data_IF_140462012009
#
_entry.id   IF_140462012009
#
_cell.length_a   1.000
_cell.length_b   1.000
_cell.length_c   1.000
_cell.angle_alpha   90.00
_cell.angle_beta   90.00
_cell.angle_gamma   90.00
#
_symmetry.space_group_name_H-M   'P 1'
#
loop_
_entity.id
_entity.type
_entity.pdbx_description
1 polymer ?
#
# COMPACT_ATOMS: atom_id res chain seq x y z
N UNK A 1 40.14 -13.60 -13.79
CA UNK A 1 39.47 -13.90 -12.50
C UNK A 1 39.19 -12.25 -12.00
N UNK A 2 38.35 -11.07 -11.90
CA UNK A 2 36.82 -11.92 -11.41
C UNK A 2 35.74 -10.53 -11.53
N UNK A 3 34.93 -11.00 -12.54
CA UNK A 3 34.34 -9.41 -13.15
C UNK A 3 33.02 -9.80 -11.77
N UNK A 4 32.80 -8.55 -11.10
CA UNK A 4 32.34 -8.17 -9.79
C UNK A 4 30.74 -8.40 -10.55
N UNK A 5 29.67 -9.42 -10.97
CA UNK A 5 28.34 -9.43 -11.37
C UNK A 5 27.43 -8.77 -9.93
N UNK A 6 27.45 -7.45 -10.25
CA UNK A 6 26.27 -6.98 -9.40
C UNK A 6 24.90 -7.61 -9.66
N UNK A 7 24.59 -8.54 -8.47
CA UNK A 7 23.07 -9.07 -8.93
C UNK A 7 22.05 -7.74 -9.18
N UNK A 8 21.82 -7.65 -10.31
CA UNK A 8 20.17 -6.96 -10.61
C UNK A 8 19.84 -7.55 -10.56
N UNK A 9 19.27 -8.26 -8.52
CA UNK A 9 18.03 -9.29 -8.69
C UNK A 9 16.71 -8.35 -9.47
N UNK A 10 16.00 -8.90 -10.33
CA UNK A 10 14.65 -8.13 -11.11
C UNK A 10 13.72 -8.25 -9.49
N UNK A 11 13.83 -7.70 -8.35
CA UNK A 11 13.23 -7.91 -7.56
C UNK A 11 12.99 -6.33 -6.81
N UNK A 12 11.26 -6.20 -7.57
CA UNK A 12 10.62 -4.58 -6.86
C UNK A 12 11.40 -4.54 -5.63
N UNK A 13 12.30 -3.62 -4.94
CA UNK A 13 12.56 -3.37 -3.81
C UNK A 13 11.96 -3.05 -2.94
N UNK A 14 11.89 -3.14 -1.14
CA UNK A 14 10.88 -3.21 -0.67
C UNK A 14 11.35 -1.60 -0.86
N UNK A 15 11.43 -0.72 -1.19
CA UNK A 15 12.16 0.76 -1.29
C UNK A 15 10.93 1.16 -2.94
N UNK A 16 11.10 0.40 -3.82
CA UNK A 16 9.82 0.56 -4.75
C UNK A 16 8.45 0.01 -4.10
N UNK A 17 8.25 -0.88 -3.38
CA UNK A 17 6.93 -1.45 -2.96
C UNK A 17 6.68 -0.20 -1.91
N UNK A 18 7.57 0.46 -1.37
CA UNK A 18 6.61 1.30 0.04
C UNK A 18 6.66 2.83 -1.46
N UNK A 19 7.13 2.96 -2.43
CA UNK A 19 6.98 4.14 -3.41
C UNK A 19 5.72 4.35 -4.24
N UNK A 20 5.40 2.53 -4.60
CA UNK A 20 4.22 2.39 -4.78
C UNK A 20 2.94 2.69 -3.73
N UNK A 21 3.43 2.33 -2.39
CA UNK A 21 2.47 2.50 -1.36
C UNK A 21 2.26 4.45 -1.02
N UNK A 22 3.09 4.85 -1.42
CA UNK A 22 3.17 6.69 -1.10
C UNK A 22 2.41 7.16 -2.32
N UNK A 23 1.82 6.76 -3.51
CA UNK A 23 1.37 7.18 -4.41
C UNK A 23 0.03 6.72 -4.04
N UNK A 24 -0.38 6.30 -3.39
CA UNK A 24 -2.06 5.52 -2.76
C UNK A 24 -2.26 7.13 -2.10
N UNK A 25 -3.37 7.58 -2.80
CA UNK A 25 -4.01 8.85 -2.00
C UNK A 25 -4.65 8.59 -0.80
N UNK A 26 -4.60 9.65 0.12
CA UNK A 26 -4.94 9.72 1.36
C UNK A 26 -6.47 10.14 0.92
N UNK A 27 -7.05 8.95 2.14
CA UNK A 27 -8.56 9.14 1.86
C UNK A 27 -8.72 10.69 2.92
N UNK A 28 -9.94 10.94 3.24
CA UNK A 28 -10.02 12.02 4.11
C UNK A 28 -11.26 11.29 4.65
N UNK A 29 -11.48 11.42 5.77
CA UNK A 29 -12.45 11.20 6.98
C UNK A 29 -13.82 11.16 6.28
N UNK A 30 -14.30 11.85 5.28
CA UNK A 30 -15.75 11.69 4.53
C UNK A 30 -15.16 10.31 4.11
N UNK A 31 -14.26 10.30 2.82
CA UNK A 31 -14.18 9.18 1.91
C UNK A 31 -14.11 7.71 2.53
N UNK A 32 -13.54 7.86 3.92
CA UNK A 32 -13.26 6.85 4.59
C UNK A 32 -14.51 6.50 5.09
N UNK A 33 -15.54 6.86 5.52
CA UNK A 33 -17.03 6.64 5.91
C UNK A 33 -17.33 6.24 4.80
N UNK A 34 -17.15 6.94 3.40
CA UNK A 34 -18.04 6.40 2.12
C UNK A 34 -17.64 5.10 1.76
N UNK A 35 -16.13 4.55 2.07
CA UNK A 35 -15.70 3.61 1.29
C UNK A 35 -16.20 2.37 2.49
N UNK A 36 -16.31 2.85 3.67
CA UNK A 36 -16.97 1.75 5.11
C UNK A 36 -18.10 1.58 4.57
N UNK A 37 -18.94 2.48 4.31
CA UNK A 37 -20.57 2.20 4.02
C UNK A 37 -20.41 1.29 3.10
N UNK A 38 -20.41 1.49 1.75
CA UNK A 38 -20.47 0.56 1.12
C UNK A 38 -19.82 -0.67 0.82
N UNK A 39 -18.35 -0.76 1.83
CA UNK A 39 -18.23 -2.39 1.93
C UNK A 39 -19.37 -2.83 2.83
N UNK A 40 -19.82 -2.19 3.77
CA UNK A 40 -21.16 -2.56 4.91
C UNK A 40 -22.01 -3.00 4.02
N UNK A 41 -22.44 -1.80 2.98
CA UNK A 41 -24.00 -2.39 2.57
C UNK A 41 -23.99 -3.04 1.25
N UNK A 42 -22.83 -2.83 0.44
CA UNK A 42 -22.62 -3.24 -0.91
C UNK A 42 -21.76 -4.39 -0.77
N UNK A 43 -20.74 -5.28 0.24
CA UNK A 43 -20.29 -6.06 0.24
C UNK A 43 -18.95 -5.83 -1.21
N UNK A 44 -18.29 -4.51 -0.91
CA UNK A 44 -18.16 -3.85 -2.08
C UNK A 44 -16.51 -4.58 -1.70
N UNK A 45 -15.75 -5.47 -2.47
CA UNK A 45 -14.03 -6.12 -2.35
C UNK A 45 -12.99 -4.79 -2.59
N UNK A 46 -13.13 -4.14 -3.72
CA UNK A 46 -12.93 -2.97 -3.97
C UNK A 46 -12.85 -1.83 -2.79
N UNK A 47 -13.87 -2.03 -2.57
CA UNK A 47 -13.65 -0.74 -1.09
C UNK A 47 -12.85 -1.65 0.18
N UNK A 48 -13.02 -2.67 0.28
CA UNK A 48 -12.38 -3.37 1.36
C UNK A 48 -10.92 -3.22 0.98
N UNK A 49 -10.38 -3.43 -0.18
CA UNK A 49 -9.35 -3.52 -1.07
C UNK A 49 -8.40 -1.72 -0.55
N UNK A 50 -9.39 -0.74 -0.84
CA UNK A 50 -9.11 0.19 -0.92
C UNK A 50 -8.91 0.77 0.82
N UNK A 51 -10.07 0.71 1.69
CA UNK A 51 -9.19 0.66 3.30
C UNK A 51 -8.15 -0.03 3.75
N UNK A 52 -7.65 -1.15 3.56
CA UNK A 52 -6.52 -2.03 3.74
C UNK A 52 -5.67 -1.15 2.93
N UNK A 53 -5.43 -0.36 1.81
CA UNK A 53 -4.31 0.10 0.69
C UNK A 53 -4.25 1.52 1.48
N UNK A 54 -4.63 2.46 1.89
CA UNK A 54 -4.79 3.26 2.86
C UNK A 54 -4.29 3.18 4.42
N UNK A 55 -4.53 2.24 4.75
CA UNK A 55 -4.00 1.80 6.29
C UNK A 55 -2.33 1.36 6.14
N UNK A 56 -1.78 0.49 5.16
CA UNK A 56 -0.57 0.11 4.95
C UNK A 56 0.89 1.07 4.99
N UNK A 57 0.31 2.75 4.97
CA UNK A 57 1.06 3.42 4.86
C UNK A 57 0.83 3.33 6.24
N UNK A 58 0.25 3.20 7.34
CA UNK A 58 0.15 3.46 8.81
C UNK A 58 1.11 2.09 9.08
N UNK A 59 1.05 1.06 8.95
CA UNK A 59 1.43 0.09 9.21
C UNK A 59 3.29 -0.22 8.75
N UNK A 60 3.23 0.41 7.57
CA UNK A 60 4.80 0.78 7.50
C UNK A 60 5.41 1.83 8.04
N UNK A 61 4.77 2.57 8.32
CA UNK A 61 5.05 3.77 9.85
C UNK A 61 5.41 2.70 10.83
N UNK A 62 4.63 1.94 11.25
CA UNK A 62 4.37 1.37 13.14
C UNK A 62 5.63 0.22 12.57
N UNK A 63 6.00 -0.49 11.92
CA UNK A 63 6.95 -1.47 11.07
C UNK A 63 8.75 -0.45 11.43
N UNK A 64 8.51 0.09 11.10
CA UNK A 64 9.63 1.07 10.63
C UNK A 64 10.24 1.79 11.96
N UNK A 65 9.21 1.92 13.21
CA UNK A 65 9.83 2.36 14.66
C UNK A 65 9.91 4.32 14.25
#
# INVERSE_FOLDING_TARGET
MTYTQSLSVPGGSLDSYIQTVHEIPVLTAEEEKAVAHRLQNDNDLNAARTLVMHNLRFVIKVARG
#
